data_IF_037730022512
#
_entry.id   IF_037730022512
#
_cell.length_a   1.000
_cell.length_b   1.000
_cell.length_c   1.000
_cell.angle_alpha   90.00
_cell.angle_beta   90.00
_cell.angle_gamma   90.00
#
_symmetry.space_group_name_H-M   'P 1'
#
loop_
_entity.id
_entity.type
_entity.pdbx_description
1 polymer ?
#
# COMPACT_ATOMS: atom_id res chain seq x y z
N UNK A 1 1.18 -15.59 10.14
CA UNK A 1 2.40 -14.35 9.67
C UNK A 1 1.16 -13.18 9.62
N UNK A 2 1.26 -12.17 10.37
CA UNK A 2 0.58 -11.11 10.11
C UNK A 2 0.68 -10.88 8.70
N UNK A 3 -0.38 -10.16 7.48
CA UNK A 3 -0.27 -9.37 6.53
C UNK A 3 0.72 -8.10 6.84
N UNK A 4 1.53 -7.62 6.06
CA UNK A 4 1.53 -6.16 5.89
C UNK A 4 0.76 -5.58 5.17
N UNK A 5 0.06 -4.97 6.56
CA UNK A 5 -1.14 -3.63 5.95
C UNK A 5 -0.76 -2.34 5.87
N UNK A 6 -0.96 -1.89 4.33
CA UNK A 6 -0.48 -0.90 3.79
C UNK A 6 -1.72 -0.09 3.53
N UNK A 7 -1.73 1.22 4.16
CA UNK A 7 -3.36 2.30 4.12
C UNK A 7 -1.99 3.36 3.41
N UNK A 8 -3.01 3.43 2.22
CA UNK A 8 -2.86 5.16 1.65
C UNK A 8 -4.29 5.59 1.69
N UNK A 9 -3.46 6.86 1.77
CA UNK A 9 -4.51 8.15 1.93
C UNK A 9 -4.74 9.06 1.47
N UNK A 10 -5.72 9.53 0.53
CA UNK A 10 -5.87 10.64 0.27
C UNK A 10 -5.77 12.05 1.45
N UNK A 11 -4.76 13.07 1.28
CA UNK A 11 -4.75 14.46 1.44
C UNK A 11 -5.16 15.15 0.61
N UNK A 12 -5.93 16.58 0.97
CA UNK A 12 -5.82 17.65 -0.12
C UNK A 12 -5.66 18.01 -0.71
N UNK A 13 -3.79 17.78 -0.54
CA UNK A 13 -2.92 17.63 -1.87
C UNK A 13 -1.88 17.05 -2.17
N UNK A 14 -1.88 15.61 -1.59
CA UNK A 14 -1.22 14.45 -1.65
C UNK A 14 -1.63 13.29 -1.07
N UNK A 15 -0.82 12.53 -1.57
CA UNK A 15 -1.52 10.74 -0.88
C UNK A 15 -0.21 10.04 0.04
N UNK A 16 -0.49 9.78 1.10
CA UNK A 16 -0.02 9.35 2.23
C UNK A 16 0.35 8.03 2.25
N UNK A 17 1.53 7.16 2.02
CA UNK A 17 1.79 5.85 2.21
C UNK A 17 2.12 5.36 3.61
N UNK A 18 1.43 4.35 4.08
CA UNK A 18 1.69 4.16 5.49
C UNK A 18 2.19 2.56 5.60
N UNK A 19 2.19 1.99 6.33
CA UNK A 19 3.01 0.20 6.50
C UNK A 19 2.97 -0.08 8.21
N UNK A 20 2.17 -0.84 8.85
CA UNK A 20 1.24 -0.74 10.01
C UNK A 20 1.18 0.69 10.76
N UNK A 21 0.91 1.76 10.16
CA UNK A 21 0.97 2.96 10.65
C UNK A 21 1.93 3.63 10.95
N UNK A 22 3.74 3.23 9.95
CA UNK A 22 4.70 4.07 10.19
C UNK A 22 4.48 4.61 8.67
N UNK A 23 5.09 5.81 8.46
CA UNK A 23 5.15 6.54 7.35
C UNK A 23 5.99 5.85 6.27
N UNK A 24 5.66 5.70 5.13
CA UNK A 24 6.16 5.58 4.22
C UNK A 24 6.85 6.56 3.20
N UNK A 25 6.19 6.69 2.60
CA UNK A 25 6.07 8.24 1.54
C UNK A 25 4.70 9.09 1.54
N UNK A 26 4.73 10.09 0.66
CA UNK A 26 4.23 10.95 0.19
C UNK A 26 4.29 11.44 -0.77
N UNK A 27 3.25 10.91 -1.66
CA UNK A 27 2.88 11.11 -3.13
C UNK A 27 2.12 12.28 -3.98
N UNK A 28 2.39 12.65 -4.97
CA UNK A 28 1.86 13.56 -5.70
C UNK A 28 0.61 12.82 -6.25
N UNK A 29 -0.36 11.71 -6.44
CA UNK A 29 -0.65 11.01 -7.45
C UNK A 29 -1.36 9.77 -6.40
N UNK A 30 -2.56 9.05 -6.77
CA UNK A 30 -3.00 7.96 -6.17
C UNK A 30 -1.52 7.26 -6.67
N UNK A 31 -1.82 7.14 -7.91
CA UNK A 31 -1.30 6.10 -8.91
C UNK A 31 0.26 5.59 -8.34
N UNK A 32 0.89 6.51 -7.63
CA UNK A 32 2.29 6.61 -7.41
C UNK A 32 2.26 6.46 -5.92
N UNK A 33 1.21 6.43 -5.12
CA UNK A 33 1.54 6.06 -3.59
C UNK A 33 1.19 4.11 -3.98
N UNK A 34 -0.12 3.78 -4.81
CA UNK A 34 -0.03 2.60 -5.09
C UNK A 34 0.79 1.79 -5.28
N UNK A 35 1.60 2.10 -6.66
CA UNK A 35 3.14 1.75 -7.50
C UNK A 35 4.06 1.61 -6.06
N UNK A 36 4.16 2.18 -4.67
CA UNK A 36 5.24 2.27 -3.87
C UNK A 36 4.62 1.39 -2.82
N UNK A 37 3.26 1.16 -2.57
CA UNK A 37 2.78 -0.02 -1.78
C UNK A 37 3.12 -1.60 -2.48
N UNK A 38 2.45 -1.50 -3.67
CA UNK A 38 2.61 -2.66 -4.39
C UNK A 38 4.39 -3.18 -4.22
N UNK A 39 5.34 -1.95 -4.81
CA UNK A 39 6.62 -2.23 -4.78
C UNK A 39 7.48 -3.05 -3.37
N UNK A 40 6.70 -2.24 -2.08
CA UNK A 40 7.35 -2.75 -1.08
C UNK A 40 6.20 -4.01 -0.75
N UNK A 41 4.92 -4.01 -1.00
CA UNK A 41 4.33 -5.40 -0.81
C UNK A 41 5.61 -7.09 -1.22
N UNK A 42 5.97 -6.13 -2.87
CA UNK A 42 6.78 -7.60 -3.84
C UNK A 42 8.16 -7.76 -2.56
N UNK A 43 8.73 -6.61 -1.91
CA UNK A 43 9.71 -6.53 -1.12
C UNK A 43 9.59 -7.37 -0.20
N UNK A 44 8.40 -7.21 0.44
CA UNK A 44 8.19 -8.56 2.01
C UNK A 44 7.38 -9.52 1.79
N UNK A 45 7.06 -9.71 -0.08
CA UNK A 45 6.53 -11.21 -0.42
C UNK A 45 5.30 -11.03 -0.10
N UNK A 46 4.73 -10.10 0.66
CA UNK A 46 2.97 -9.77 0.62
C UNK A 46 2.51 -9.07 0.81
N UNK A 47 1.21 -8.08 1.09
CA UNK A 47 0.94 -6.93 1.64
C UNK A 47 -0.76 -6.91 1.27
N UNK A 48 -1.10 -6.41 2.17
CA UNK A 48 -2.70 -5.52 1.85
C UNK A 48 -2.82 -4.18 1.71
N UNK A 49 -3.18 -3.80 0.64
CA UNK A 49 -3.46 -2.52 0.62
C UNK A 49 -4.42 -1.94 0.41
N UNK A 50 -4.73 -0.96 1.47
CA UNK A 50 -6.55 0.06 1.72
C UNK A 50 -5.69 1.69 1.28
N UNK A 51 -7.08 1.68 0.29
CA UNK A 51 -6.65 3.16 -0.46
C UNK A 51 -7.83 3.43 0.29
N UNK A 52 -7.79 4.97 0.88
CA UNK A 52 -9.20 6.14 1.68
C UNK A 52 -8.96 7.46 1.07
N UNK A 53 -10.14 7.67 0.54
CA UNK A 53 -10.34 8.94 0.51
C UNK A 53 -10.27 10.06 1.17
N UNK A 54 -10.13 11.29 0.39
CA UNK A 54 -10.06 12.27 1.39
C UNK A 54 -10.97 12.57 2.65
N UNK A 55 -11.96 11.69 2.77
CA UNK A 55 -13.25 11.81 4.04
C UNK A 55 -12.71 10.71 5.08
N UNK A 56 -11.60 9.35 4.61
CA UNK A 56 -10.75 8.66 5.47
C UNK A 56 -11.81 7.00 4.86
N UNK A 57 -12.76 7.21 3.71
CA UNK A 57 -13.44 6.61 3.81
C UNK A 57 -12.61 5.27 3.00
N UNK A 58 -13.02 3.87 3.10
CA UNK A 58 -12.28 2.87 2.10
C UNK A 58 -12.73 2.97 0.48
N UNK A 59 -12.25 3.28 -0.54
CA UNK A 59 -12.57 2.92 -1.36
C UNK A 59 -12.05 1.77 -2.40
N UNK A 60 -10.82 1.02 -1.83
CA UNK A 60 -10.88 0.13 -2.31
C UNK A 60 -9.61 -0.92 -1.55
N UNK A 61 -9.41 -2.52 -1.88
CA UNK A 61 -8.69 -2.64 -0.73
C UNK A 61 -8.09 -4.13 -1.91
N UNK A 62 -6.86 -4.58 -1.62
CA UNK A 62 -6.41 -5.56 -2.44
C UNK A 62 -5.20 -6.41 -2.04
N UNK A 63 -5.23 -7.38 -2.18
CA UNK A 63 -4.30 -8.31 -1.08
C UNK A 63 -3.37 -8.69 -2.38
N UNK A 64 -1.85 -8.00 -2.22
CA UNK A 64 -0.90 -8.83 -3.00
C UNK A 64 0.00 -9.94 -2.84
N UNK A 65 -0.21 -10.73 -3.00
CA UNK A 65 0.45 -11.78 -2.84
C UNK A 65 1.86 -12.52 -4.24
N UNK A 66 2.43 -12.13 -4.00
CA UNK A 66 4.10 -12.28 -5.09
C UNK A 66 3.96 -14.16 -4.13
N UNK A 67 4.12 -14.94 -5.89
CA UNK A 67 4.45 -15.94 -5.21
C UNK A 67 5.70 -16.32 -5.15
N UNK A 68 6.00 -16.53 -3.94
CA UNK A 68 7.72 -17.31 -3.49
C UNK A 68 7.67 -17.90 -4.81
N UNK A 69 8.91 -17.39 -5.87
CA UNK A 69 9.60 -17.92 -7.04
C UNK A 69 10.59 -19.06 -6.37
N UNK A 70 9.53 -20.83 -5.97
CA UNK A 70 10.38 -21.85 -5.46
C UNK A 70 11.47 -21.84 -6.97
N UNK A 71 12.62 -21.47 -6.19
CA UNK A 71 13.80 -21.34 -6.96
C UNK A 71 14.31 -23.28 -7.41
N UNK A 72 13.52 -23.58 -8.96
CA UNK A 72 13.40 -25.27 -9.39
C UNK A 72 15.08 -25.63 -10.01
#
# INVERSE_FOLDING_TARGET
MSANHFQILANSEAWVVTLSGKHLATCRSRAEAYDIACKKAEELGSGEIFVHDATGELEFRENIHTPRREDR
#
